data_IF_911072985724
#
_entry.id   IF_911072985724
#
_cell.length_a   1.000
_cell.length_b   1.000
_cell.length_c   1.000
_cell.angle_alpha   90.00
_cell.angle_beta   90.00
_cell.angle_gamma   90.00
#
_symmetry.space_group_name_H-M   'P 1'
#
loop_
_entity.id
_entity.type
_entity.pdbx_description
1 polymer ?
#
# COMPACT_ATOMS: atom_id res chain seq x y z
N UNK A 1 19.39 19.47 2.29
CA UNK A 1 18.53 18.60 1.40
C UNK A 1 17.58 17.58 2.02
N UNK A 2 16.00 17.87 2.09
CA UNK A 2 15.01 17.07 2.82
C UNK A 2 15.32 15.78 2.58
N UNK A 3 15.09 14.73 3.04
CA UNK A 3 15.55 13.34 2.77
C UNK A 3 14.06 12.95 3.01
N UNK A 4 13.34 13.11 2.08
CA UNK A 4 11.99 12.39 2.44
C UNK A 4 11.85 10.86 2.52
N UNK A 5 11.18 10.32 3.53
CA UNK A 5 11.51 8.66 3.65
C UNK A 5 11.34 8.24 2.84
N UNK A 6 12.32 6.90 2.51
CA UNK A 6 11.88 5.43 1.78
C UNK A 6 10.52 5.00 1.62
N UNK A 7 9.78 4.44 0.69
CA UNK A 7 8.78 3.58 1.43
C UNK A 7 8.63 2.34 2.07
N UNK A 8 10.00 1.88 2.75
CA UNK A 8 10.29 0.77 3.49
C UNK A 8 9.78 1.86 4.63
N UNK A 9 10.67 3.03 5.19
CA UNK A 9 10.41 3.58 6.20
C UNK A 9 9.38 4.14 6.40
N UNK A 10 8.38 4.45 5.59
CA UNK A 10 6.60 4.91 6.05
C UNK A 10 6.35 3.37 6.27
N UNK A 11 7.00 2.04 6.28
CA UNK A 11 5.49 1.18 6.83
C UNK A 11 6.15 0.66 7.80
N UNK A 12 6.87 1.74 8.65
CA UNK A 12 7.07 1.91 9.97
C UNK A 12 6.00 2.57 11.39
N UNK A 13 5.01 3.48 10.01
CA UNK A 13 4.33 4.04 10.93
C UNK A 13 3.05 3.96 10.16
N UNK A 14 2.34 2.96 11.08
CA UNK A 14 0.48 3.09 10.17
C UNK A 14 -0.16 4.11 9.34
N UNK A 15 -0.17 5.27 10.40
CA UNK A 15 -1.13 6.32 9.28
C UNK A 15 -0.24 7.06 8.44
N UNK A 16 1.49 6.53 7.80
CA UNK A 16 1.95 7.08 6.50
C UNK A 16 0.77 6.81 5.58
N UNK A 17 1.38 7.36 4.83
CA UNK A 17 0.11 7.36 2.93
C UNK A 17 1.14 6.49 2.43
N UNK A 18 1.01 5.66 1.34
CA UNK A 18 1.09 4.68 0.68
C UNK A 18 0.69 5.41 -0.74
N UNK A 19 1.35 5.75 -2.15
CA UNK A 19 0.70 6.05 -3.36
C UNK A 19 1.24 4.76 -4.13
N UNK A 20 1.22 5.24 -5.54
CA UNK A 20 1.74 4.02 -6.45
C UNK A 20 3.07 4.17 -6.71
N UNK A 21 3.97 5.05 -6.72
CA UNK A 21 5.13 5.33 -7.07
C UNK A 21 5.60 4.89 -5.41
N UNK A 22 5.41 4.82 -4.40
CA UNK A 22 5.90 3.76 -2.85
C UNK A 22 5.58 2.50 -2.82
N UNK A 23 4.38 2.22 -3.24
CA UNK A 23 4.12 0.70 -3.60
C UNK A 23 4.92 0.14 -4.73
N UNK A 24 5.42 0.81 -5.84
CA UNK A 24 6.60 0.18 -6.97
C UNK A 24 7.78 0.25 -6.44
N UNK A 25 7.85 1.21 -5.29
CA UNK A 25 9.21 1.22 -4.50
C UNK A 25 9.44 -0.18 -3.41
N UNK A 26 8.72 -0.76 -3.02
CA UNK A 26 8.21 -1.55 -2.58
C UNK A 26 8.32 -2.81 -3.00
N UNK A 27 8.60 -3.21 -4.44
CA UNK A 27 8.27 -4.44 -5.38
C UNK A 27 7.29 -4.35 -6.34
N UNK A 28 6.14 -4.03 -6.09
CA UNK A 28 5.31 -4.29 -6.67
C UNK A 28 4.88 -4.13 -8.22
N UNK A 29 4.41 -5.31 -8.65
CA UNK A 29 4.11 -4.93 -10.19
C UNK A 29 2.99 -4.08 -10.44
N UNK A 30 2.64 -2.87 -11.52
CA UNK A 30 1.82 -2.36 -11.85
C UNK A 30 -0.04 -3.15 -11.21
N UNK A 31 0.04 -4.53 -11.89
CA UNK A 31 -1.13 -5.13 -11.70
C UNK A 31 -1.23 -5.10 -10.06
N UNK A 32 -0.61 -5.72 -9.28
CA UNK A 32 -0.75 -5.47 -7.77
C UNK A 32 -0.71 -4.79 -7.20
N UNK A 33 0.04 -3.21 -7.75
CA UNK A 33 -0.70 -2.08 -7.18
C UNK A 33 -1.90 -1.70 -7.49
N UNK A 34 -2.90 -2.12 -8.47
CA UNK A 34 -4.19 -1.60 -8.87
C UNK A 34 -5.11 -2.97 -8.28
N UNK A 35 -4.83 -3.88 -7.59
CA UNK A 35 -5.14 -5.35 -6.87
C UNK A 35 -5.06 -4.06 -5.30
N UNK A 36 -4.18 -3.56 -4.76
CA UNK A 36 -3.66 -3.20 -4.15
C UNK A 36 -4.78 -1.62 -3.36
N UNK A 37 -5.20 -0.92 -4.46
CA UNK A 37 -5.65 -0.05 -4.50
C UNK A 37 -6.86 0.07 -4.81
N UNK A 38 -7.48 -1.31 -5.09
CA UNK A 38 -8.56 -1.59 -5.23
C UNK A 38 -9.44 -2.60 -4.27
N UNK A 39 -8.65 -2.66 -3.04
CA UNK A 39 -9.06 -3.49 -2.06
C UNK A 39 -8.76 -2.89 -1.07
N UNK A 40 -7.63 -1.54 -0.78
CA UNK A 40 -7.50 -0.94 0.61
C UNK A 40 -8.39 0.55 0.23
N UNK A 41 -8.92 0.79 1.70
CA UNK A 41 -9.50 2.16 1.51
C UNK A 41 -8.75 3.48 1.11
N UNK A 42 -9.72 4.07 -0.14
CA UNK A 42 -8.40 4.66 -0.59
C UNK A 42 -9.21 6.48 -0.09
N UNK A 43 -7.78 7.17 0.46
CA UNK A 43 -7.96 8.47 0.84
C UNK A 43 -7.58 9.04 -0.17
N UNK A 44 -8.65 10.12 -0.62
CA UNK A 44 -8.87 11.12 -1.51
C UNK A 44 -8.27 12.66 -0.48
N UNK A 45 -6.91 13.28 -0.69
CA UNK A 45 -7.57 14.32 -0.48
C UNK A 45 -7.83 15.68 -1.54
N UNK A 46 -8.31 16.45 -0.84
CA UNK A 46 -8.45 17.62 -1.87
C UNK A 46 -7.54 18.56 -2.51
N UNK A 47 -7.69 18.42 -3.97
CA UNK A 47 -6.63 19.10 -4.54
C UNK A 47 -5.30 18.46 -5.26
N UNK A 48 -5.69 17.34 -4.67
CA UNK A 48 -4.35 15.65 -4.80
C UNK A 48 -5.03 14.96 -6.18
N UNK A 49 -4.67 14.69 -6.62
CA UNK A 49 -5.27 13.71 -8.05
C UNK A 49 -4.94 12.26 -7.81
N UNK A 50 -4.22 12.00 -7.08
CA UNK A 50 -3.31 10.81 -7.16
C UNK A 50 -4.22 9.98 -6.08
N UNK A 51 -4.54 8.57 -5.92
CA UNK A 51 -5.32 8.01 -4.72
C UNK A 51 -3.82 7.60 -3.95
N UNK A 52 -4.37 7.33 -2.42
CA UNK A 52 -3.31 7.18 -1.53
C UNK A 52 -4.22 5.98 -0.53
N UNK A 53 -3.00 5.23 -0.24
CA UNK A 53 -3.78 4.46 1.21
C UNK A 53 -3.47 4.42 2.42
N UNK A 54 -3.62 4.57 3.43
CA UNK A 54 -2.44 3.90 4.97
C UNK A 54 -2.01 2.89 4.64
N UNK A 55 -0.89 3.02 5.42
CA UNK A 55 0.35 1.88 5.93
C UNK A 55 -0.70 0.50 6.37
N UNK A 56 -0.93 0.98 7.67
CA UNK A 56 -1.89 0.15 8.21
C UNK A 56 -3.17 -0.88 7.44
N UNK A 57 -3.36 -0.07 6.55
CA UNK A 57 -4.68 -0.84 5.11
C UNK A 57 -3.88 -1.50 4.42
N UNK A 58 -2.86 -1.46 4.25
CA UNK A 58 -1.78 -2.18 3.07
C UNK A 58 -1.40 -3.62 4.23
N UNK A 59 -1.06 -3.58 5.20
CA UNK A 59 -0.50 -4.06 5.69
C UNK A 59 -1.80 -5.20 6.29
N UNK A 60 -2.57 -4.92 6.95
CA UNK A 60 -3.95 -5.66 6.87
C UNK A 60 -4.41 -6.10 5.79
N UNK A 61 -4.06 -5.88 4.38
CA UNK A 61 -4.67 -6.75 3.41
C UNK A 61 -3.28 -7.69 3.16
N UNK A 62 -2.13 -7.30 3.47
CA UNK A 62 -1.03 -8.46 3.38
C UNK A 62 -1.55 -9.50 4.16
N UNK A 63 -1.63 -9.58 5.11
CA UNK A 63 -2.04 -10.52 6.21
C UNK A 63 -3.06 -11.57 6.01
N UNK A 64 -4.46 -10.79 5.26
CA UNK A 64 -5.26 -11.37 5.32
C UNK A 64 -5.59 -11.94 3.75
N UNK A 65 -4.50 -11.65 2.73
CA UNK A 65 -3.77 -12.30 1.93
C UNK A 65 -2.87 -13.25 1.92
N UNK A 66 -2.23 -13.60 3.07
CA UNK A 66 -1.14 -14.62 3.21
C UNK A 66 -1.74 -15.83 3.70
N UNK A 67 -1.53 -16.67 2.71
CA UNK A 67 -1.52 -17.82 2.52
C UNK A 67 -1.32 -18.83 3.75
N UNK A 68 -1.81 -19.59 4.46
CA UNK A 68 -1.59 -20.21 5.85
C UNK A 68 -1.49 -21.63 5.27
N UNK A 69 -1.58 -21.97 3.84
CA UNK A 69 -1.39 -23.37 3.38
C UNK A 69 -2.82 -24.33 4.20
N UNK A 70 -4.33 -23.17 4.56
CA UNK A 70 -5.12 -23.98 4.78
C UNK A 70 -6.48 -23.50 3.68
N UNK A 71 -6.18 -21.90 2.85
CA UNK A 71 -6.96 -21.40 2.10
C UNK A 71 -7.04 -21.33 0.96
N UNK A 72 -7.43 -21.94 0.36
CA UNK A 72 -7.30 -22.08 -1.23
C UNK A 72 -6.95 -20.91 -2.18
N UNK A 73 -6.04 -21.08 -2.74
CA UNK A 73 -5.43 -19.73 -3.53
C UNK A 73 -6.18 -19.85 -5.09
N UNK A 74 -7.24 -18.71 -5.06
CA UNK A 74 -8.60 -18.88 -6.63
C UNK A 74 -7.64 -18.36 -7.89
#
# INVERSE_FOLDING_TARGET
MSVRPSAAELLANPDALLNRSRLRELGLERRAIDAVLRACPVVALPGYSRPVIRVRDYLALLEDSTHDGRTRVR
#
